data_IF_388249913264
#
_entry.id   IF_388249913264
#
_cell.length_a   1.000
_cell.length_b   1.000
_cell.length_c   1.000
_cell.angle_alpha   90.00
_cell.angle_beta   90.00
_cell.angle_gamma   90.00
#
_symmetry.space_group_name_H-M   'P 1'
#
loop_
_entity.id
_entity.type
_entity.pdbx_description
1 polymer ?
#
# COMPACT_ATOMS: atom_id res chain seq x y z
N UNK A 1 3.73 52.12 -55.16
CA UNK A 1 2.63 52.16 -56.34
C UNK A 1 1.01 51.46 -55.68
N UNK A 2 0.26 52.49 -55.24
CA UNK A 2 -1.36 52.32 -55.82
C UNK A 2 -2.03 51.61 -55.19
N UNK A 3 -3.14 51.95 -54.09
CA UNK A 3 -4.66 52.62 -54.47
C UNK A 3 -5.81 51.90 -54.76
N UNK A 4 -6.76 51.52 -54.08
CA UNK A 4 -7.70 52.20 -53.43
C UNK A 4 -8.73 51.37 -53.05
N UNK A 5 -9.57 51.22 -52.25
CA UNK A 5 -10.88 52.65 -51.51
C UNK A 5 -11.89 52.32 -52.06
N UNK A 6 -13.19 52.63 -51.64
CA UNK A 6 -14.26 52.41 -51.61
C UNK A 6 -15.03 51.68 -51.35
N UNK A 7 -16.05 51.49 -49.93
CA UNK A 7 -16.80 52.10 -49.01
C UNK A 7 -18.18 52.41 -50.22
N UNK A 8 -19.32 51.55 -49.62
CA UNK A 8 -21.30 52.09 -49.59
C UNK A 8 -21.88 51.51 -48.74
N UNK A 9 -22.10 51.83 -48.02
CA UNK A 9 -23.71 51.98 -47.73
C UNK A 9 -24.95 51.41 -48.09
N UNK A 10 -25.65 51.36 -47.64
CA UNK A 10 -27.45 51.66 -47.58
C UNK A 10 -28.06 49.89 -47.19
N UNK A 11 -29.17 50.13 -46.33
CA UNK A 11 -30.27 50.82 -46.14
C UNK A 11 -30.67 50.03 -44.86
N UNK A 12 -31.86 50.49 -43.64
CA UNK A 12 -32.82 49.81 -43.02
C UNK A 12 -34.03 49.43 -43.85
N UNK A 13 -34.53 48.61 -43.29
CA UNK A 13 -36.27 48.69 -43.33
C UNK A 13 -36.41 47.42 -42.14
N UNK A 14 -37.15 48.11 -40.83
CA UNK A 14 -38.13 47.58 -40.22
C UNK A 14 -38.78 46.47 -40.32
N UNK A 15 -38.83 45.39 -39.18
CA UNK A 15 -40.02 44.62 -38.55
C UNK A 15 -40.27 44.83 -37.55
N UNK A 16 -41.73 44.73 -36.96
CA UNK A 16 -41.82 44.94 -35.86
C UNK A 16 -42.57 43.78 -35.33
N UNK A 17 -42.43 43.81 -33.75
CA UNK A 17 -43.42 42.78 -33.62
C UNK A 17 -42.33 41.38 -32.98
N UNK A 18 -41.60 41.16 -31.84
CA UNK A 18 -41.56 40.94 -31.35
C UNK A 18 -41.81 40.92 -29.35
N UNK A 19 -42.89 40.50 -29.03
CA UNK A 19 -43.56 40.46 -27.70
C UNK A 19 -42.83 39.61 -26.93
N UNK A 20 -42.07 40.38 -25.57
CA UNK A 20 -41.49 39.75 -24.71
C UNK A 20 -42.02 39.72 -23.66
N UNK A 21 -42.75 38.64 -23.74
CA UNK A 21 -43.86 38.14 -22.72
C UNK A 21 -42.54 38.02 -21.41
N UNK A 22 -42.24 38.94 -20.70
CA UNK A 22 -41.86 38.74 -19.23
C UNK A 22 -42.65 37.67 -18.40
N UNK A 23 -41.66 36.71 -18.08
CA UNK A 23 -41.97 35.79 -17.16
C UNK A 23 -42.02 36.29 -15.52
N UNK A 24 -42.93 36.03 -15.05
CA UNK A 24 -43.79 36.34 -13.73
C UNK A 24 -42.25 35.52 -13.15
N UNK A 25 -41.96 36.24 -11.79
CA UNK A 25 -41.23 36.07 -10.68
C UNK A 25 -41.47 34.94 -9.75
N UNK A 26 -42.96 34.51 -10.20
CA UNK A 26 -43.83 33.15 -9.55
C UNK A 26 -42.98 31.76 -10.33
N UNK A 27 -42.81 31.94 -12.08
CA UNK A 27 -42.23 30.66 -12.59
C UNK A 27 -41.42 30.42 -12.34
N UNK A 28 -40.38 31.00 -11.95
CA UNK A 28 -38.51 31.12 -11.69
C UNK A 28 -38.66 30.40 -10.39
N UNK A 29 -39.60 30.66 -9.42
CA UNK A 29 -39.34 29.49 -8.04
C UNK A 29 -39.56 28.52 -8.57
N UNK A 30 -40.45 28.11 -9.33
CA UNK A 30 -41.04 26.86 -9.40
C UNK A 30 -40.23 25.61 -10.08
N UNK A 31 -39.57 25.89 -11.19
CA UNK A 31 -38.29 25.77 -11.88
C UNK A 31 -37.25 25.01 -10.74
N UNK A 32 -36.82 25.79 -9.88
CA UNK A 32 -35.64 25.98 -8.81
C UNK A 32 -35.84 24.22 -8.14
N UNK A 33 -37.77 24.57 -7.45
CA UNK A 33 -37.56 23.39 -6.60
C UNK A 33 -38.21 22.33 -7.63
N UNK A 34 -38.15 22.29 -8.53
CA UNK A 34 -38.31 21.07 -9.54
C UNK A 34 -36.83 20.21 -10.16
N UNK A 35 -35.86 21.21 -9.94
CA UNK A 35 -34.57 21.10 -10.35
C UNK A 35 -33.42 20.33 -9.27
N UNK A 36 -34.28 21.07 -7.97
CA UNK A 36 -33.24 20.58 -6.76
C UNK A 36 -33.69 19.01 -6.35
N UNK A 37 -34.69 18.28 -6.61
CA UNK A 37 -35.22 17.54 -6.22
C UNK A 37 -34.67 16.01 -6.70
N UNK A 38 -33.79 15.74 -8.09
CA UNK A 38 -33.40 15.29 -8.90
C UNK A 38 -31.71 14.96 -8.49
N UNK A 39 -30.96 15.87 -7.50
CA UNK A 39 -29.73 15.61 -7.46
C UNK A 39 -29.18 14.82 -6.48
N UNK A 40 -30.39 14.54 -5.62
CA UNK A 40 -30.37 13.60 -3.79
C UNK A 40 -30.08 12.44 -3.67
N UNK A 41 -29.84 11.15 -5.19
CA UNK A 41 -29.63 10.27 -5.32
C UNK A 41 -28.77 9.67 -5.88
N UNK A 42 -27.34 10.41 -6.73
CA UNK A 42 -26.15 10.08 -7.18
C UNK A 42 -24.94 9.90 -6.53
N UNK A 43 -24.61 9.42 -4.64
CA UNK A 43 -23.81 9.37 -4.23
C UNK A 43 -23.64 8.39 -3.22
N UNK A 44 -24.08 7.00 -4.12
CA UNK A 44 -23.98 5.48 -3.59
C UNK A 44 -22.58 4.84 -4.26
N UNK A 45 -21.92 5.22 -4.81
CA UNK A 45 -20.61 4.39 -5.32
C UNK A 45 -18.96 5.72 -5.20
N UNK A 46 -18.94 5.86 -3.94
CA UNK A 46 -17.86 7.17 -3.40
C UNK A 46 -16.53 6.49 -3.17
N UNK A 47 -16.09 6.08 -4.84
CA UNK A 47 -14.65 5.44 -3.79
C UNK A 47 -14.23 5.87 -2.80
N UNK A 48 -14.37 4.85 -1.98
CA UNK A 48 -13.52 4.88 -0.41
C UNK A 48 -12.17 5.73 -0.27
N UNK A 49 -12.53 7.02 -0.39
CA UNK A 49 -11.03 7.67 -0.11
C UNK A 49 -10.42 6.69 1.37
N UNK A 50 -8.87 6.72 1.03
CA UNK A 50 -8.20 6.53 2.28
C UNK A 50 -8.68 7.65 3.15
N UNK A 51 -8.81 6.64 4.34
CA UNK A 51 -8.80 7.63 5.72
C UNK A 51 -7.74 8.24 6.46
N UNK A 52 -6.66 7.62 6.21
CA UNK A 52 -5.22 7.82 6.62
C UNK A 52 -4.59 8.77 5.70
N UNK A 53 -3.77 10.02 5.86
CA UNK A 53 -2.80 10.40 5.49
C UNK A 53 -1.48 9.86 4.93
N UNK A 54 -1.29 9.81 3.77
CA UNK A 54 0.32 9.11 4.02
C UNK A 54 0.74 9.68 2.27
N UNK A 55 1.80 10.52 2.84
CA UNK A 55 2.61 11.03 1.52
C UNK A 55 3.07 10.79 0.15
N UNK A 56 2.88 11.55 -0.78
CA UNK A 56 3.35 10.67 -1.94
C UNK A 56 4.37 9.82 -1.98
N UNK A 57 4.44 8.88 -2.28
CA UNK A 57 6.43 8.29 -2.61
C UNK A 57 7.04 8.76 -3.31
N UNK A 58 8.56 8.81 -2.96
CA UNK A 58 9.70 9.28 -3.62
C UNK A 58 9.58 9.00 -5.37
N UNK A 59 10.09 10.08 -5.92
CA UNK A 59 10.16 9.60 -7.23
C UNK A 59 11.16 9.34 -8.07
N UNK A 60 12.16 8.78 -6.74
CA UNK A 60 13.64 8.01 -6.82
C UNK A 60 13.16 6.66 -7.14
N UNK A 61 11.82 6.46 -6.86
CA UNK A 61 11.42 5.07 -7.24
C UNK A 61 11.35 4.50 -8.50
N UNK A 62 10.86 5.39 -9.77
CA UNK A 62 11.01 5.34 -10.72
C UNK A 62 12.60 4.75 -11.68
N UNK A 63 13.59 5.25 -11.27
CA UNK A 63 14.94 4.62 -11.47
C UNK A 63 14.80 3.41 -11.32
N UNK A 64 14.35 1.71 -11.03
CA UNK A 64 13.55 0.74 -10.51
C UNK A 64 12.73 0.16 -11.26
N UNK A 65 13.15 -0.53 -12.38
CA UNK A 65 11.71 -0.85 -13.32
C UNK A 65 10.85 -2.21 -11.78
N UNK A 66 9.73 -2.02 -12.07
CA UNK A 66 8.86 -2.07 -10.85
C UNK A 66 8.71 -4.04 -11.33
N UNK A 67 8.27 -4.19 -12.49
CA UNK A 67 8.32 -5.29 -13.04
C UNK A 67 9.46 -6.31 -12.67
N UNK A 68 11.17 -5.66 -13.28
CA UNK A 68 12.14 -6.23 -12.97
C UNK A 68 12.37 -6.63 -11.38
N UNK A 69 12.17 -5.76 -10.85
CA UNK A 69 11.75 -6.22 -9.04
C UNK A 69 11.10 -7.21 -8.68
N UNK A 70 9.62 -6.96 -9.21
CA UNK A 70 8.80 -7.85 -9.03
C UNK A 70 9.15 -9.64 -9.35
N UNK A 71 9.86 -9.19 -10.69
CA UNK A 71 10.38 -11.33 -11.18
C UNK A 71 11.55 -11.26 -10.10
N UNK A 72 12.85 -10.62 -9.86
CA UNK A 72 13.57 -10.67 -8.97
C UNK A 72 13.67 -11.25 -7.33
N UNK A 73 12.14 -10.42 -6.97
CA UNK A 73 11.57 -10.74 -5.81
C UNK A 73 10.66 -12.14 -6.00
N UNK A 74 10.36 -12.55 -6.42
CA UNK A 74 9.40 -13.88 -7.05
C UNK A 74 10.91 -15.37 -6.96
N UNK A 75 11.93 -15.06 -7.52
CA UNK A 75 13.05 -15.76 -7.83
C UNK A 75 13.56 -16.18 -6.39
N UNK A 76 13.60 -14.88 -5.52
CA UNK A 76 14.02 -14.82 -4.26
C UNK A 76 13.90 -15.77 -3.39
N UNK A 77 11.99 -15.28 -3.13
CA UNK A 77 11.05 -16.06 -2.69
C UNK A 77 11.29 -17.44 -2.95
N UNK A 78 11.27 -17.74 -4.46
CA UNK A 78 11.21 -19.21 -4.45
C UNK A 78 12.15 -20.27 -4.66
N UNK A 79 13.34 -19.58 -4.16
CA UNK A 79 14.69 -19.95 -3.66
C UNK A 79 14.21 -20.45 -2.25
N UNK A 80 13.77 -19.45 -1.46
CA UNK A 80 14.11 -18.88 0.28
C UNK A 80 13.20 -20.49 0.53
N UNK A 81 11.95 -20.72 -0.36
CA UNK A 81 10.86 -21.22 -0.33
C UNK A 81 11.39 -22.99 0.04
N UNK A 82 12.14 -22.89 -1.38
CA UNK A 82 13.27 -24.61 -1.88
C UNK A 82 14.09 -24.56 -0.71
N UNK A 83 14.53 -24.13 -0.27
CA UNK A 83 15.61 -23.90 1.14
C UNK A 83 14.91 -24.24 2.25
N UNK A 84 13.97 -23.63 2.77
CA UNK A 84 13.10 -24.19 3.93
C UNK A 84 12.49 -25.94 3.87
N UNK A 85 11.90 -25.88 3.03
CA UNK A 85 11.41 -27.10 2.23
C UNK A 85 12.54 -28.32 2.02
N UNK A 86 13.87 -27.98 2.02
CA UNK A 86 14.92 -29.04 2.01
C UNK A 86 15.21 -29.10 3.72
N UNK A 87 15.17 -28.44 4.68
CA UNK A 87 15.60 -28.29 5.82
C UNK A 87 13.94 -28.82 6.56
N UNK A 88 12.93 -29.09 5.76
CA UNK A 88 11.78 -29.45 6.49
C UNK A 88 11.17 -28.48 7.52
N UNK A 89 11.22 -27.10 7.22
CA UNK A 89 10.95 -25.89 7.66
C UNK A 89 9.99 -25.54 7.09
N UNK A 90 9.54 -25.65 5.94
CA UNK A 90 8.52 -25.27 5.28
C UNK A 90 7.16 -26.13 5.26
N UNK A 91 6.15 -25.27 6.47
CA UNK A 91 4.45 -25.30 6.93
C UNK A 91 4.02 -26.29 5.90
N UNK A 92 3.41 -27.45 5.80
CA UNK A 92 2.67 -28.14 4.67
C UNK A 92 1.12 -27.24 4.48
N UNK A 93 0.36 -27.42 3.97
CA UNK A 93 -0.85 -26.92 3.26
C UNK A 93 -2.03 -27.31 4.45
N UNK A 94 -1.87 -28.35 5.62
CA UNK A 94 -2.64 -28.65 5.86
C UNK A 94 -2.53 -28.00 7.71
N UNK A 95 -1.19 -27.34 7.56
CA UNK A 95 -0.78 -26.59 9.09
C UNK A 95 -2.14 -25.60 9.30
N UNK A 96 -2.26 -25.62 10.61
CA UNK A 96 -3.50 -24.16 11.21
C UNK A 96 -2.89 -23.12 11.14
N UNK A 97 -1.69 -22.78 11.22
CA UNK A 97 -1.10 -21.38 11.48
C UNK A 97 -1.33 -21.05 9.96
N UNK A 98 -0.77 -21.65 9.10
CA UNK A 98 -0.46 -21.19 7.61
C UNK A 98 -1.86 -21.05 7.06
N UNK A 99 -3.11 -22.13 7.24
CA UNK A 99 -4.38 -21.77 6.86
C UNK A 99 -4.85 -20.41 7.86
N UNK A 100 -4.73 -20.51 8.86
CA UNK A 100 -5.17 -18.97 9.72
C UNK A 100 -4.26 -17.68 9.06
N UNK A 101 -3.51 -17.60 8.40
CA UNK A 101 -2.29 -16.35 7.59
C UNK A 101 -3.29 -16.38 6.39
N UNK A 102 -3.59 -17.48 5.58
CA UNK A 102 -4.66 -17.45 4.66
C UNK A 102 -5.61 -16.75 4.48
N UNK A 103 -6.27 -17.42 5.25
CA UNK A 103 -7.82 -16.28 5.92
C UNK A 103 -7.26 -15.19 5.82
N UNK A 104 -6.60 -14.18 6.48
CA UNK A 104 -5.78 -13.09 7.11
C UNK A 104 -6.10 -12.24 5.65
N UNK A 105 -4.50 -13.18 4.76
CA UNK A 105 -4.41 -12.54 3.82
C UNK A 105 -5.64 -12.13 2.46
N UNK A 106 -6.42 -12.75 2.19
CA UNK A 106 -7.72 -13.01 1.59
C UNK A 106 -8.47 -11.98 2.03
N UNK A 107 -8.69 -11.65 3.47
CA UNK A 107 -9.54 -10.24 3.92
C UNK A 107 -9.14 -8.88 3.38
N UNK A 108 -7.17 -9.13 3.40
CA UNK A 108 -6.78 -7.84 3.10
C UNK A 108 -6.57 -7.52 1.90
N UNK A 109 -6.08 -8.41 0.71
CA UNK A 109 -5.99 -8.38 -0.55
C UNK A 109 -6.86 -7.73 -1.11
N UNK A 110 -8.57 -7.32 -0.97
CA UNK A 110 -9.03 -6.86 -1.36
C UNK A 110 -9.08 -5.28 -1.03
N UNK A 111 -8.17 -4.86 -0.50
CA UNK A 111 -8.18 -3.30 -0.45
C UNK A 111 -6.80 -3.02 -0.78
N UNK A 112 -5.84 -3.44 -1.68
CA UNK A 112 -4.73 -3.12 -1.53
C UNK A 112 -4.49 -2.46 -2.77
N UNK A 113 -5.29 -2.43 -3.86
CA UNK A 113 -5.64 -1.85 -5.23
C UNK A 113 -5.67 -0.28 -4.83
N UNK A 114 -6.07 0.36 -3.86
CA UNK A 114 -6.42 1.93 -3.87
C UNK A 114 -4.67 2.25 -3.45
N UNK A 115 -3.72 1.56 -2.89
CA UNK A 115 -2.65 1.89 -2.75
C UNK A 115 -1.39 1.39 -3.75
N UNK A 116 -1.66 0.66 -4.51
CA UNK A 116 -1.34 0.55 -5.93
C UNK A 116 -1.57 -0.22 -6.52
N UNK A 117 -2.31 0.11 -7.84
CA UNK A 117 -2.99 -0.69 -8.96
C UNK A 117 -2.25 -1.64 -9.40
N UNK A 118 -1.09 -1.98 -9.73
CA UNK A 118 -0.68 -3.46 -10.03
C UNK A 118 -0.95 -4.22 -9.10
N UNK A 119 -0.91 -4.16 -7.62
CA UNK A 119 -1.51 -5.32 -6.99
C UNK A 119 -2.78 -6.56 -7.22
N UNK A 120 -3.64 -5.80 -8.49
CA UNK A 120 -4.46 -6.08 -8.70
C UNK A 120 -3.86 -7.43 -9.71
N UNK A 121 -2.93 -7.50 -10.53
CA UNK A 121 -1.90 -8.47 -11.32
C UNK A 121 -1.34 -9.41 -10.72
N UNK A 122 -0.82 -8.96 -9.17
CA UNK A 122 0.10 -9.63 -8.48
C UNK A 122 -0.61 -11.27 -8.13
N UNK A 123 0.47 -12.06 -8.35
CA UNK A 123 0.43 -13.55 -7.70
C UNK A 123 0.76 -13.61 -6.02
N UNK A 124 -0.27 -13.12 -5.31
CA UNK A 124 -0.50 -13.38 -4.09
C UNK A 124 0.25 -14.80 -3.52
N UNK A 125 1.03 -14.89 -2.55
CA UNK A 125 1.40 -16.03 -1.90
C UNK A 125 1.85 -15.69 -0.88
N UNK A 126 1.42 -16.86 0.44
CA UNK A 126 1.79 -16.80 1.72
C UNK A 126 2.40 -18.16 1.62
N UNK A 127 3.11 -18.12 2.57
CA UNK A 127 4.05 -19.51 3.07
C UNK A 127 4.24 -19.13 4.98
N UNK A 128 4.42 -20.23 5.46
CA UNK A 128 4.78 -19.95 6.86
C UNK A 128 6.27 -20.89 7.05
N UNK A 129 7.12 -20.53 7.20
CA UNK A 129 8.58 -21.36 7.37
C UNK A 129 9.00 -21.54 9.44
N UNK A 130 9.04 -23.01 9.12
CA UNK A 130 9.37 -23.16 10.95
C UNK A 130 10.95 -22.31 11.32
N UNK A 131 10.51 -21.57 11.96
CA UNK A 131 12.06 -20.78 12.35
C UNK A 131 11.96 -20.29 14.23
N UNK A 132 12.60 -19.87 15.05
CA UNK A 132 12.73 -19.47 16.28
C UNK A 132 13.09 -17.85 15.78
N UNK A 133 13.08 -17.49 14.44
CA UNK A 133 13.47 -15.91 14.32
C UNK A 133 11.57 -15.28 14.79
N UNK A 134 11.96 -14.10 15.82
CA UNK A 134 10.84 -12.93 14.83
C UNK A 134 10.82 -12.37 14.02
N UNK A 135 10.10 -12.92 12.82
CA UNK A 135 9.75 -12.35 12.07
C UNK A 135 8.87 -12.54 10.25
N UNK A 136 8.55 -11.27 9.67
CA UNK A 136 7.71 -11.86 8.88
C UNK A 136 7.94 -10.62 7.50
N UNK A 137 7.72 -11.10 6.13
CA UNK A 137 7.96 -9.93 5.23
C UNK A 137 6.91 -10.28 4.10
N UNK A 138 6.96 -8.94 3.25
CA UNK A 138 5.90 -9.10 2.30
C UNK A 138 7.09 -8.36 1.10
N UNK A 139 7.76 -9.27 -0.02
CA UNK A 139 8.48 -8.67 -1.12
C UNK A 139 7.64 -8.43 -2.40
N UNK A 140 7.97 -7.59 -3.22
CA UNK A 140 7.76 -6.94 -4.20
C UNK A 140 6.65 -7.98 -5.15
N UNK A 141 5.49 -7.72 -5.92
CA UNK A 141 4.82 -8.99 -6.40
C UNK A 141 3.70 -9.81 -5.45
N UNK A 142 3.54 -9.22 -4.16
CA UNK A 142 2.93 -10.69 -3.13
C UNK A 142 3.28 -11.39 -2.54
N UNK A 143 4.60 -11.48 -2.44
CA UNK A 143 5.48 -13.02 -1.91
C UNK A 143 5.76 -12.69 -0.89
N UNK A 144 4.70 -13.46 0.51
CA UNK A 144 4.38 -12.74 2.21
C UNK A 144 5.08 -14.48 2.81
N UNK A 145 5.73 -14.16 3.51
CA UNK A 145 6.73 -15.28 4.16
C UNK A 145 6.03 -14.76 6.25
N UNK A 146 5.35 -15.60 6.59
CA UNK A 146 5.81 -15.41 8.52
C UNK A 146 6.70 -17.01 9.01
N UNK A 147 7.80 -16.57 9.71
CA UNK A 147 8.01 -17.30 10.54
C UNK A 147 7.26 -17.81 11.91
N UNK A 148 7.38 -18.82 12.54
CA UNK A 148 6.48 -19.45 13.62
C UNK A 148 7.12 -18.49 14.55
N UNK A 149 8.25 -18.11 14.81
CA UNK A 149 8.85 -17.57 15.91
C UNK A 149 8.01 -16.31 16.14
N UNK A 150 7.61 -15.41 15.08
CA UNK A 150 6.65 -14.15 15.67
C UNK A 150 5.56 -14.51 15.95
N UNK A 151 4.84 -15.68 15.20
CA UNK A 151 2.96 -16.01 16.29
C UNK A 151 3.41 -16.69 17.24
N UNK A 152 4.31 -17.46 17.48
CA UNK A 152 4.44 -18.08 18.81
C UNK A 152 4.90 -16.89 19.98
N UNK A 153 5.73 -16.47 20.05
CA UNK A 153 6.68 -16.03 20.61
C UNK A 153 6.13 -14.60 21.19
N UNK A 154 5.59 -13.95 20.48
CA UNK A 154 4.22 -12.83 20.54
C UNK A 154 3.05 -13.50 20.84
N UNK A 155 2.95 -14.50 21.05
CA UNK A 155 1.62 -14.92 21.09
C UNK A 155 0.05 -14.06 20.34
N UNK A 156 0.50 -13.85 19.36
CA UNK A 156 -0.75 -12.82 18.19
C UNK A 156 -1.79 -13.62 17.58
N UNK A 157 -2.73 -12.19 18.38
CA UNK A 157 -3.86 -12.55 18.06
C UNK A 157 -4.35 -12.17 16.56
N UNK A 158 -5.20 -12.74 15.99
CA UNK A 158 -6.02 -12.69 14.44
C UNK A 158 -5.44 -11.04 14.19
N UNK A 159 -6.28 -10.50 14.85
CA UNK A 159 -6.07 -8.82 14.99
C UNK A 159 -4.61 -8.36 14.69
N UNK A 160 -4.05 -8.74 15.34
CA UNK A 160 -2.17 -8.01 15.61
C UNK A 160 -1.35 -8.96 14.46
N UNK A 161 -1.96 -10.35 13.94
CA UNK A 161 -1.40 -11.06 13.05
C UNK A 161 -1.98 -10.12 11.38
N UNK A 162 -2.97 -9.93 11.46
CA UNK A 162 -3.31 -8.49 10.13
C UNK A 162 -2.76 -7.56 10.42
N UNK A 163 -2.29 -6.89 11.52
CA UNK A 163 -1.56 -5.64 11.52
C UNK A 163 -0.28 -5.19 10.76
N UNK A 164 0.57 -7.18 11.19
CA UNK A 164 1.76 -7.24 11.01
C UNK A 164 1.68 -7.46 9.28
N UNK A 165 0.68 -8.69 8.71
CA UNK A 165 0.65 -8.43 7.44
C UNK A 165 0.19 -7.41 6.89
N UNK A 166 -0.41 -6.32 7.00
CA UNK A 166 -0.92 -4.85 6.20
C UNK A 166 0.40 -4.27 6.31
N UNK A 167 1.05 -4.42 7.33
CA UNK A 167 2.48 -3.32 7.73
C UNK A 167 3.19 -4.24 6.68
N UNK A 168 2.96 -5.15 6.45
CA UNK A 168 4.34 -5.91 5.40
C UNK A 168 3.83 -5.95 3.85
N UNK A 169 2.41 -5.99 3.47
CA UNK A 169 2.07 -5.41 2.64
C UNK A 169 2.18 -4.40 1.70
N UNK A 170 1.82 -2.78 3.05
CA UNK A 170 2.58 -1.60 2.58
C UNK A 170 3.64 -1.88 2.22
N UNK A 171 4.98 -2.20 2.70
CA UNK A 171 6.01 -1.60 1.97
C UNK A 171 6.02 -2.50 1.07
N UNK A 172 5.31 -3.64 0.12
CA UNK A 172 5.54 -3.64 -1.30
C UNK A 172 4.54 -2.71 -1.99
N UNK A 173 3.42 -2.43 -1.01
CA UNK A 173 2.45 -1.87 -2.07
C UNK A 173 2.89 -0.14 -2.25
N UNK A 174 3.32 0.55 -1.10
CA UNK A 174 4.13 1.75 -1.06
C UNK A 174 5.58 1.75 -2.20
N UNK A 175 6.07 0.40 -2.21
CA UNK A 175 7.22 0.48 -2.98
C UNK A 175 8.17 0.88 -2.50
N UNK A 176 8.56 0.57 -1.06
CA UNK A 176 9.59 1.22 -0.15
C UNK A 176 10.68 0.28 -0.70
N UNK A 177 10.62 -0.85 -1.05
CA UNK A 177 12.27 -1.50 -1.45
C UNK A 177 12.65 -1.03 -2.74
N UNK A 178 11.69 -0.81 -3.34
CA UNK A 178 12.07 -0.17 -4.51
C UNK A 178 12.81 1.42 -4.45
N UNK A 179 12.37 2.26 -3.74
CA UNK A 179 12.59 3.46 -3.04
C UNK A 179 13.94 3.11 -2.72
N UNK A 180 14.03 2.26 -1.67
CA UNK A 180 15.58 2.11 -0.97
C UNK A 180 16.90 1.37 -1.70
N UNK A 181 16.14 0.88 -2.43
CA UNK A 181 16.98 0.32 -3.80
C UNK A 181 17.57 1.78 -4.52
N UNK A 182 16.85 2.03 -5.24
CA UNK A 182 16.92 3.64 -5.81
C UNK A 182 17.74 4.45 -5.26
N UNK A 183 17.73 4.84 -3.82
CA UNK A 183 18.76 5.89 -2.99
C UNK A 183 19.97 5.16 -3.02
N UNK A 184 20.01 3.91 -3.17
CA UNK A 184 21.56 3.22 -2.47
C UNK A 184 22.06 3.22 -4.06
N UNK A 185 21.62 3.28 -4.74
CA UNK A 185 21.97 3.34 -6.67
C UNK A 185 22.25 4.83 -7.08
N UNK A 186 22.03 6.22 -6.14
CA UNK A 186 22.01 7.22 -5.94
C UNK A 186 23.79 7.17 -5.06
N UNK A 187 24.10 6.29 -4.26
CA UNK A 187 25.40 6.12 -3.50
C UNK A 187 26.17 5.71 -4.12
N UNK A 188 27.56 5.35 -4.47
CA UNK A 188 28.48 4.50 -5.04
C UNK A 188 28.37 3.18 -5.00
N UNK A 189 27.51 2.54 -4.17
CA UNK A 189 27.58 1.10 -3.99
C UNK A 189 26.17 0.39 -5.39
N UNK A 190 25.77 1.67 -5.39
CA UNK A 190 23.95 1.65 -6.25
C UNK A 190 24.72 1.48 -8.27
N UNK A 191 26.23 2.39 -8.57
CA UNK A 191 26.43 2.48 -9.65
C UNK A 191 26.56 1.13 -10.64
N UNK A 192 27.31 0.08 -10.06
CA UNK A 192 27.49 -1.33 -10.37
C UNK A 192 25.72 -1.95 -10.54
N UNK A 193 24.85 -1.93 -9.74
CA UNK A 193 24.00 -2.79 -9.55
C UNK A 193 22.87 -1.67 -10.84
N UNK A 194 22.98 -0.34 -10.57
CA UNK A 194 22.06 0.33 -11.98
C UNK A 194 22.54 -0.25 -13.48
N UNK A 195 23.88 -0.07 -13.51
CA UNK A 195 24.25 -0.53 -14.71
C UNK A 195 23.80 -1.90 -15.40
N UNK A 196 23.76 -3.03 -14.10
CA UNK A 196 23.11 -4.41 -14.38
C UNK A 196 21.81 -4.32 -14.93
N UNK A 197 21.00 -3.30 -13.83
CA UNK A 197 19.41 -3.38 -14.30
C UNK A 197 19.09 -2.69 -15.44
N UNK A 198 20.15 -1.84 -16.17
CA UNK A 198 19.95 -1.49 -17.00
C UNK A 198 20.16 -2.05 -18.84
N UNK A 199 20.88 -3.61 -18.58
CA UNK A 199 21.35 -4.31 -19.52
C UNK A 199 22.24 -4.41 -19.60
N UNK A 200 23.47 -4.14 -19.02
CA UNK A 200 25.02 -4.05 -19.01
C UNK A 200 25.59 -4.98 -18.58
N UNK A 201 25.37 -5.85 -18.18
CA UNK A 201 25.75 -7.25 -17.43
C UNK A 201 24.96 -8.52 -17.68
N UNK A 202 25.44 -9.36 -16.91
CA UNK A 202 24.53 -10.52 -17.05
C UNK A 202 23.50 -10.51 -15.90
N UNK A 203 22.09 -10.51 -16.62
CA UNK A 203 20.70 -10.64 -16.13
C UNK A 203 20.34 -11.16 -14.70
N UNK A 204 21.10 -12.55 -15.09
CA UNK A 204 20.49 -13.73 -14.16
C UNK A 204 21.25 -13.40 -12.64
N UNK A 205 22.57 -12.91 -12.79
CA UNK A 205 23.32 -12.56 -11.33
C UNK A 205 23.01 -11.66 -10.84
N UNK A 206 22.16 -10.31 -11.42
CA UNK A 206 21.67 -9.26 -11.16
C UNK A 206 20.53 -9.34 -10.40
N UNK A 207 19.73 -10.17 -11.01
CA UNK A 207 18.42 -10.35 -10.11
C UNK A 207 18.45 -11.47 -9.29
N UNK A 208 20.01 -12.61 -8.81
CA UNK A 208 19.91 -13.11 -7.80
C UNK A 208 20.74 -12.25 -6.71
N UNK A 209 21.01 -11.28 -7.18
CA UNK A 209 21.85 -10.16 -5.87
C UNK A 209 20.96 -9.57 -5.77
N UNK A 210 20.10 -8.64 -6.36
CA UNK A 210 18.78 -8.17 -5.97
C UNK A 210 18.12 -8.70 -5.22
N UNK A 211 17.32 -9.68 -5.34
CA UNK A 211 17.21 -10.69 -4.29
C UNK A 211 17.19 -10.87 -3.24
N UNK A 212 18.46 -11.22 -3.12
CA UNK A 212 18.93 -11.50 -1.66
C UNK A 212 18.84 -9.90 -1.22
N UNK A 213 19.27 -9.13 -1.51
CA UNK A 213 19.15 -7.30 -0.63
C UNK A 213 17.94 -7.26 -0.19
N UNK A 214 17.01 -7.44 -0.94
CA UNK A 214 15.50 -7.42 -0.10
C UNK A 214 15.36 -7.50 0.97
N UNK A 215 15.69 -8.40 1.25
CA UNK A 215 15.60 -9.60 2.43
C UNK A 215 16.49 -8.93 3.86
N UNK A 216 17.01 -7.93 3.37
CA UNK A 216 18.07 -7.34 4.01
C UNK A 216 18.03 -5.55 3.88
N UNK A 217 16.90 -5.22 3.31
CA UNK A 217 16.92 -3.92 3.34
C UNK A 217 16.39 -3.37 4.56
N UNK A 218 16.86 -1.84 5.31
CA UNK A 218 16.69 -1.72 6.05
C UNK A 218 15.50 -0.34 5.69
N UNK A 219 14.41 0.05 6.41
CA UNK A 219 13.67 1.34 6.06
C UNK A 219 13.56 2.25 6.72
N UNK A 220 13.51 3.47 6.34
CA UNK A 220 13.48 4.67 6.60
C UNK A 220 12.39 4.83 8.07
N UNK A 221 12.47 5.79 8.95
CA UNK A 221 11.29 6.27 10.40
C UNK A 221 10.36 6.71 9.23
N UNK A 222 9.93 7.06 7.87
CA UNK A 222 8.60 7.54 7.29
C UNK A 222 8.35 6.56 6.57
N UNK A 223 9.06 5.86 5.92
CA UNK A 223 8.37 3.88 5.18
C UNK A 223 8.03 3.42 6.47
N UNK A 224 8.61 3.05 7.70
CA UNK A 224 7.75 2.69 8.72
C UNK A 224 6.41 3.44 8.86
N UNK A 225 6.07 4.66 9.19
CA UNK A 225 4.79 5.23 9.18
C UNK A 225 4.22 5.19 8.54
N UNK A 226 4.60 5.47 7.05
CA UNK A 226 3.72 4.85 5.98
C UNK A 226 2.88 3.65 5.94
N UNK A 227 3.68 2.59 6.19
CA UNK A 227 3.74 1.40 6.52
C UNK A 227 2.45 0.96 7.39
N UNK A 228 3.09 1.43 8.34
CA UNK A 228 2.17 1.55 9.39
C UNK A 228 0.32 2.10 9.65
N UNK A 229 0.72 3.24 8.67
CA UNK A 229 -0.87 3.97 8.39
C UNK A 229 -1.30 3.33 7.36
N UNK A 230 -1.17 3.30 6.78
CA UNK A 230 -1.69 1.96 5.31
C UNK A 230 -2.10 0.61 5.71
N UNK A 231 -1.03 -0.35 6.61
CA UNK A 231 -1.74 -1.62 7.19
C UNK A 231 -2.85 -1.38 8.00
N UNK A 232 -2.24 -0.58 9.02
CA UNK A 232 -3.86 0.15 10.13
C UNK A 232 -5.51 0.45 9.46
N UNK A 233 -5.38 1.00 8.31
CA UNK A 233 -6.35 1.22 7.45
C UNK A 233 -6.86 -0.23 6.57
N UNK A 234 -5.71 -0.90 6.33
CA UNK A 234 -6.46 -2.06 5.25
C UNK A 234 -6.91 -3.03 6.08
N UNK A 235 -6.18 -2.93 7.82
CA UNK A 235 -7.00 -3.83 8.43
C UNK A 235 -8.44 -4.10 9.03
N UNK A 236 -8.69 -2.95 9.04
CA UNK A 236 -9.74 -1.89 9.87
C UNK A 236 -10.69 -2.39 8.66
N UNK A 237 -10.44 -1.97 7.59
CA UNK A 237 -11.46 -2.47 6.24
C UNK A 237 -11.68 -3.48 6.57
N UNK A 238 -10.50 -4.62 6.41
CA UNK A 238 -10.90 -6.29 6.46
C UNK A 238 -11.20 -6.29 7.71
N UNK A 239 -12.42 -5.80 8.61
CA UNK A 239 -12.85 -6.00 9.71
C UNK A 239 -12.15 -6.55 11.19
N UNK A 240 -10.40 -6.36 11.24
CA UNK A 240 -9.70 -6.44 11.96
C UNK A 240 -9.52 -5.32 13.33
N UNK A 241 -9.72 -5.77 14.36
CA UNK A 241 -9.56 -4.35 15.57
C UNK A 241 -8.36 -3.43 15.27
N UNK A 242 -8.26 -2.70 14.58
CA UNK A 242 -7.22 -1.56 14.47
C UNK A 242 -6.68 -1.25 15.85
N UNK A 243 -7.28 -1.42 16.68
CA UNK A 243 -6.60 -1.00 18.26
C UNK A 243 -5.20 -2.18 18.82
N UNK A 244 -5.14 -3.33 18.16
CA UNK A 244 -4.24 -4.43 17.92
C UNK A 244 -3.08 -3.92 17.31
N UNK A 245 -2.72 -2.82 16.46
CA UNK A 245 -1.68 -2.51 15.85
C UNK A 245 -0.94 -1.51 17.24
N UNK A 246 -1.64 -1.16 18.33
CA UNK A 246 -0.63 -0.31 19.15
C UNK A 246 -0.41 -1.62 20.25
N UNK A 247 -1.32 -2.67 20.49
CA UNK A 247 -1.10 -3.93 21.56
C UNK A 247 0.34 -3.93 20.93
N UNK A 248 0.18 -4.66 19.37
CA UNK A 248 1.15 -5.15 18.77
C UNK A 248 2.42 -4.57 18.96
N UNK A 249 2.71 -3.46 18.70
CA UNK A 249 3.82 -2.56 19.14
C UNK A 249 4.15 -2.58 20.42
N UNK A 250 3.31 -2.71 21.48
CA UNK A 250 4.17 -2.56 22.79
C UNK A 250 4.10 -3.74 22.85
N UNK A 251 3.61 -5.43 22.72
CA UNK A 251 4.55 -6.47 22.52
C UNK A 251 6.11 -6.60 22.02
N UNK A 252 5.80 -6.05 21.09
CA UNK A 252 6.99 -6.05 20.36
C UNK A 252 8.63 -5.17 21.34
N UNK A 253 8.11 -4.35 21.65
CA UNK A 253 9.37 -3.44 22.58
C UNK A 253 9.10 -4.40 23.76
N UNK A 254 8.62 -4.69 24.29
CA UNK A 254 8.63 -5.60 25.78
C UNK A 254 9.40 -6.52 25.59
N UNK A 255 9.48 -7.25 23.92
CA UNK A 255 10.66 -8.55 23.83
C UNK A 255 11.81 -7.62 23.65
N UNK A 256 11.94 -6.94 23.11
CA UNK A 256 13.62 -5.77 23.18
C UNK A 256 14.18 -6.03 24.50
N UNK A 257 13.20 -5.16 25.37
CA UNK A 257 13.54 -5.30 26.89
C UNK A 257 14.06 -6.42 27.98
N UNK A 258 13.86 -7.50 27.26
CA UNK A 258 13.87 -8.60 27.83
C UNK A 258 15.41 -9.60 28.18
N UNK A 259 16.33 -9.13 27.11
CA UNK A 259 17.47 -9.15 27.07
C UNK A 259 17.67 -10.73 25.68
N UNK A 260 16.74 -9.89 24.59
CA UNK A 260 16.46 -11.08 23.41
C UNK A 260 17.74 -10.52 22.77
N UNK A 261 18.47 -11.02 22.12
CA UNK A 261 19.78 -11.57 21.63
C UNK A 261 18.98 -11.98 20.48
N UNK A 262 19.72 -12.03 19.15
CA UNK A 262 19.71 -12.32 17.86
C UNK A 262 18.25 -13.04 17.58
N UNK A 263 17.01 -12.90 17.85
CA UNK A 263 16.03 -12.88 17.60
C UNK A 263 15.06 -12.34 17.34
N UNK A 264 15.34 -11.05 16.88
CA UNK A 264 14.60 -9.83 16.62
C UNK A 264 14.92 -9.27 15.02
N UNK A 265 14.81 -10.12 14.28
CA UNK A 265 15.39 -9.59 12.79
C UNK A 265 14.24 -8.71 12.29
N UNK A 266 13.30 -9.10 12.62
CA UNK A 266 11.86 -7.85 12.19
C UNK A 266 12.62 -6.24 12.72
N UNK A 267 12.79 -6.32 13.99
CA UNK A 267 13.58 -4.86 14.52
C UNK A 267 14.28 -4.82 14.26
N UNK A 268 15.42 -5.30 13.28
CA UNK A 268 16.94 -4.91 12.51
C UNK A 268 16.23 -4.25 11.26
N UNK A 269 15.10 -4.92 10.73
CA UNK A 269 14.72 -3.97 9.05
C UNK A 269 13.79 -2.55 9.81
N UNK A 270 13.02 -3.23 10.86
CA UNK A 270 11.81 -2.39 10.90
C UNK A 270 12.11 -1.80 12.36
N UNK A 271 12.94 -0.62 12.53
CA UNK A 271 12.77 0.18 13.80
C UNK A 271 11.65 0.19 14.76
N UNK A 272 11.83 0.08 15.89
CA UNK A 272 10.53 0.45 16.70
C UNK A 272 10.91 1.60 17.26
N UNK A 273 9.44 2.22 18.17
CA UNK A 273 10.15 3.62 19.11
C UNK A 273 8.61 3.86 19.31
N UNK A 274 8.66 4.89 20.34
CA UNK A 274 7.49 5.51 21.12
C UNK A 274 6.58 6.09 20.04
N UNK A 275 7.14 6.63 19.44
CA UNK A 275 7.00 7.69 17.80
C UNK A 275 5.79 7.12 17.43
N UNK A 276 5.86 5.68 17.11
CA UNK A 276 5.17 4.64 16.06
C UNK A 276 3.79 4.19 16.91
N UNK A 277 3.93 4.16 18.41
CA UNK A 277 2.92 3.92 18.65
C UNK A 277 1.79 5.14 19.02
N UNK A 278 2.52 6.46 19.36
CA UNK A 278 2.01 7.51 19.70
C UNK A 278 1.04 8.01 18.33
N UNK A 279 1.75 7.68 16.85
CA UNK A 279 1.04 7.80 15.58
C UNK A 279 -0.53 6.91 15.53
N UNK A 280 -0.26 5.63 15.54
CA UNK A 280 -0.83 5.10 15.80
C UNK A 280 -2.54 5.21 16.70
N UNK A 281 -1.89 5.65 17.68
CA UNK A 281 -2.82 5.88 19.03
C UNK A 281 -3.55 7.19 18.31
N UNK A 282 -3.31 8.17 17.80
CA UNK A 282 -3.72 9.64 16.72
C UNK A 282 -4.79 8.65 15.91
N UNK A 283 -3.95 7.77 14.59
CA UNK A 283 -4.65 7.71 13.63
C UNK A 283 -5.85 6.27 13.81
N UNK A 284 -5.56 5.25 14.98
CA UNK A 284 -6.83 4.37 15.28
C UNK A 284 -8.25 4.94 15.16
N UNK A 285 -8.64 6.14 15.83
CA UNK A 285 -9.89 6.66 15.72
C UNK A 285 -10.65 6.79 14.18
N UNK A 286 -9.48 7.44 13.44
CA UNK A 286 -10.00 7.54 12.10
C UNK A 286 -10.37 6.24 11.22
N UNK A 287 -9.94 5.29 11.25
CA UNK A 287 -10.12 3.79 11.33
C UNK A 287 -11.28 3.05 11.73
N UNK A 288 -11.36 3.73 12.75
CA UNK A 288 -12.45 3.18 13.44
C UNK A 288 -13.69 2.72 12.79
N UNK A 289 -14.29 3.97 11.97
CA UNK A 289 -15.46 3.61 11.42
C UNK A 289 -15.65 2.75 10.36
N UNK A 290 -14.73 2.30 9.61
CA UNK A 290 -14.17 1.31 8.85
C UNK A 290 -14.25 0.13 9.08
N UNK A 291 -13.79 0.03 9.98
CA UNK A 291 -13.90 -1.49 11.17
C UNK A 291 -14.86 -1.74 11.63
N UNK A 292 -16.21 -0.74 12.29
CA UNK A 292 -17.42 -0.91 12.33
C UNK A 292 -17.83 -1.19 11.09
N UNK A 293 -17.92 -0.86 9.97
CA UNK A 293 -18.89 -1.10 8.50
C UNK A 293 -18.16 -2.39 8.34
N UNK A 294 -17.23 -2.75 8.15
CA UNK A 294 -16.46 -4.30 8.01
C UNK A 294 -17.29 -5.42 8.97
N UNK A 295 -17.86 -5.42 9.81
CA UNK A 295 -18.24 -5.89 10.81
C UNK A 295 -19.99 -6.35 10.76
N UNK A 296 -20.36 -5.37 10.08
CA UNK A 296 -21.85 -5.57 9.72
C UNK A 296 -22.51 -6.66 8.81
#
# INVERSE_FOLDING_TARGET
MQHLDHSTLFSAANCWHCSCAAASPWQARRAFLRLGGAAALATAGGSALAQVDVGSGSRLRQLVPAQTLETAATEQYQQLLAQAKSQGALAPSGNAQLKRLHVIAQRLIPYTAQWNERSRSWRWEVNLIGSQEINAFCMPGGKIAFYTGILDKLALTDDETAMIMGHEMAHALREHSREQLAKGQATNIGLSLGAQLLGLGDLGNAAAKMGAQLLSLQFSRADESDADLVGLEMAARAGYNPQAAVTLWQKMGRTTGSGGGSGLAFLSTHPSGPDRIRELQRNVPKVDGLYRQARK
#
